data_IF_323951374787
#
_entry.id   IF_323951374787
#
_cell.length_a   1.000
_cell.length_b   1.000
_cell.length_c   1.000
_cell.angle_alpha   90.00
_cell.angle_beta   90.00
_cell.angle_gamma   90.00
#
_symmetry.space_group_name_H-M   'P 1'
#
loop_
_entity.id
_entity.type
_entity.pdbx_description
1 polymer ?
#
# COMPACT_ATOMS: atom_id res chain seq x y z
N UNK A 1 -4.15 -7.69 -0.03
CA UNK A 1 -4.26 -7.56 1.75
C UNK A 1 -5.66 -8.11 1.74
N UNK A 2 -5.37 -9.77 2.77
CA UNK A 2 -6.40 -10.36 3.44
C UNK A 2 -6.82 -9.71 4.53
N UNK A 3 -5.79 -9.90 5.52
CA UNK A 3 -5.81 -9.85 7.25
C UNK A 3 -5.04 -8.52 7.43
N UNK A 4 -5.68 -6.79 7.73
CA UNK A 4 -4.87 -5.95 7.42
C UNK A 4 -4.37 -5.80 9.46
N UNK A 5 -5.51 -6.40 10.04
CA UNK A 5 -4.52 -6.45 11.37
C UNK A 5 -4.68 -7.38 12.35
N UNK A 6 -3.83 -8.12 12.76
CA UNK A 6 -2.29 -7.65 13.02
C UNK A 6 -1.47 -7.52 11.88
N UNK A 7 -0.67 -6.76 11.32
CA UNK A 7 -0.39 -6.68 9.85
C UNK A 7 1.01 -7.79 10.02
N UNK A 8 1.36 -8.17 9.16
CA UNK A 8 2.73 -8.77 8.85
C UNK A 8 3.56 -8.53 7.78
N UNK A 9 4.30 -7.73 8.18
CA UNK A 9 5.74 -7.58 7.16
C UNK A 9 5.84 -8.85 6.37
N UNK A 10 6.12 -9.82 7.11
CA UNK A 10 6.93 -10.66 6.45
C UNK A 10 5.86 -11.65 5.32
N UNK A 11 4.85 -11.96 5.87
CA UNK A 11 3.82 -11.89 4.78
C UNK A 11 3.43 -11.53 3.22
N UNK A 12 3.49 -10.40 3.73
CA UNK A 12 3.73 -8.91 2.68
C UNK A 12 4.43 -9.09 1.70
N UNK A 13 5.97 -8.77 2.39
CA UNK A 13 7.47 -9.05 1.98
C UNK A 13 7.26 -10.00 0.65
N UNK A 14 7.07 -11.20 1.54
CA UNK A 14 6.88 -12.63 0.71
C UNK A 14 6.21 -12.59 -0.36
N UNK A 15 5.09 -12.12 -0.62
CA UNK A 15 4.04 -12.15 -1.38
C UNK A 15 4.49 -11.01 -2.96
N UNK A 16 5.27 -9.94 -2.74
CA UNK A 16 5.88 -9.18 -3.44
C UNK A 16 7.45 -9.33 -3.50
N UNK A 17 7.29 -9.77 -5.68
CA UNK A 17 8.49 -9.92 -5.79
C UNK A 17 9.71 -9.26 -5.82
N UNK A 18 10.75 -10.10 -5.44
CA UNK A 18 12.07 -9.32 -5.35
C UNK A 18 12.69 -8.08 -6.71
N UNK A 19 12.53 -8.60 -7.84
CA UNK A 19 12.23 -7.98 -8.92
C UNK A 19 11.51 -6.49 -8.91
N UNK A 20 10.49 -5.75 -8.13
CA UNK A 20 9.46 -5.29 -7.98
C UNK A 20 10.23 -4.03 -8.02
N UNK A 21 10.29 -3.06 -8.86
CA UNK A 21 11.35 -1.84 -8.42
C UNK A 21 10.31 -0.83 -8.05
N UNK A 22 8.97 -0.75 -8.79
CA UNK A 22 8.13 0.23 -7.82
C UNK A 22 6.79 -0.55 -7.12
N UNK A 23 5.68 -0.12 -6.52
CA UNK A 23 4.66 -0.69 -5.71
C UNK A 23 3.81 0.44 -5.63
N UNK A 24 2.67 0.87 -6.44
CA UNK A 24 1.92 1.13 -5.93
C UNK A 24 0.74 0.69 -5.21
N UNK A 25 0.19 1.70 -3.82
CA UNK A 25 -0.65 1.54 -2.84
C UNK A 25 -1.67 2.08 -2.82
N UNK A 26 -3.09 1.14 -3.15
CA UNK A 26 -4.38 1.86 -3.51
C UNK A 26 -4.75 2.09 -1.78
N UNK A 27 -5.11 2.49 -1.23
CA UNK A 27 -6.13 2.87 -0.12
C UNK A 27 -7.88 3.61 -0.59
N UNK A 28 -8.54 3.04 0.15
CA UNK A 28 -10.21 3.42 -0.12
C UNK A 28 -11.03 3.65 0.76
N UNK A 29 -9.42 4.87 1.43
CA UNK A 29 -10.05 6.34 2.12
C UNK A 29 -9.35 7.60 2.17
N UNK A 30 -10.07 8.31 3.03
CA UNK A 30 -8.73 9.83 3.21
C UNK A 30 -9.12 10.32 4.24
N UNK A 31 -7.62 10.59 4.44
CA UNK A 31 -7.56 10.67 6.19
C UNK A 31 -6.97 12.13 5.59
N UNK A 32 -7.44 13.29 5.77
CA UNK A 32 -7.40 14.81 5.78
C UNK A 32 -5.85 15.65 6.36
N UNK A 33 -4.48 15.93 6.24
CA UNK A 33 -3.78 16.20 6.60
C UNK A 33 -3.20 14.97 7.34
N UNK A 34 -2.83 13.63 6.91
CA UNK A 34 -2.15 12.86 6.78
C UNK A 34 -0.79 12.88 5.99
N UNK A 35 0.28 12.10 6.69
CA UNK A 35 1.68 11.67 6.06
C UNK A 35 1.02 11.39 4.25
N UNK A 36 0.16 10.12 4.84
CA UNK A 36 -0.09 9.21 3.81
C UNK A 36 -1.63 8.59 4.08
N UNK A 37 -2.15 7.73 3.30
CA UNK A 37 -3.28 6.50 3.94
C UNK A 37 -2.56 5.47 4.55
N UNK A 38 -3.74 4.95 5.64
CA UNK A 38 -3.40 3.69 6.10
C UNK A 38 -2.70 2.99 5.63
N UNK A 39 -2.99 2.02 4.77
CA UNK A 39 -1.91 1.03 3.87
C UNK A 39 -0.68 1.49 3.40
N UNK A 40 -0.84 2.74 3.11
CA UNK A 40 0.38 2.93 2.04
C UNK A 40 1.36 3.05 3.44
N UNK A 41 1.16 3.65 4.86
CA UNK A 41 2.24 3.82 5.60
C UNK A 41 2.84 2.48 6.04
N UNK A 42 1.37 1.26 6.14
CA UNK A 42 2.06 0.46 6.67
C UNK A 42 3.17 -0.14 5.40
N UNK A 43 2.79 -0.21 3.85
CA UNK A 43 3.52 -0.75 3.04
C UNK A 43 4.79 -0.18 3.07
N UNK A 44 4.70 1.39 3.65
CA UNK A 44 6.36 1.93 3.87
C UNK A 44 7.25 1.54 4.78
N UNK A 45 6.68 1.31 5.95
CA UNK A 45 7.18 0.82 7.02
C UNK A 45 7.99 -0.44 6.62
N UNK A 46 6.92 -1.44 6.36
CA UNK A 46 7.54 -2.68 5.95
C UNK A 46 9.03 -2.59 4.79
N UNK A 47 8.79 -2.10 3.67
CA UNK A 47 10.12 -1.83 3.16
C UNK A 47 10.84 -1.24 3.47
N UNK A 48 10.93 -0.48 4.78
CA UNK A 48 11.98 0.81 5.47
C UNK A 48 12.64 -0.17 6.62
N UNK A 49 11.62 -1.09 6.94
CA UNK A 49 12.16 -2.60 8.49
C UNK A 49 12.95 -3.20 7.56
N UNK A 50 12.62 -3.79 6.58
CA UNK A 50 13.61 -4.44 5.63
C UNK A 50 14.68 -4.40 4.71
N UNK A 51 14.53 -2.97 4.74
CA UNK A 51 15.78 -2.52 4.28
C UNK A 51 15.77 -2.57 2.26
N UNK A 52 14.44 -2.69 2.04
CA UNK A 52 14.14 -3.06 0.66
C UNK A 52 14.08 -2.05 -0.24
N UNK A 53 14.64 -1.57 -0.92
CA UNK A 53 14.79 -0.55 -2.08
C UNK A 53 13.99 -1.01 -2.88
N UNK A 54 12.93 -0.07 -2.85
CA UNK A 54 11.56 0.09 -3.78
C UNK A 54 10.90 1.87 -4.18
N UNK A 55 10.66 1.75 -5.22
CA UNK A 55 9.81 3.16 -5.11
C UNK A 55 8.94 3.26 -4.74
N UNK A 56 7.45 3.46 -3.46
CA UNK A 56 6.52 3.21 -3.24
C UNK A 56 5.55 4.72 -3.38
N UNK A 57 4.40 4.36 -4.07
CA UNK A 57 3.42 5.51 -4.47
C UNK A 57 2.11 5.16 -3.59
N UNK A 58 1.31 6.11 -2.95
CA UNK A 58 0.52 6.21 -2.43
C UNK A 58 -1.00 6.61 -3.49
N UNK A 59 -1.80 6.00 -3.66
CA UNK A 59 -3.18 6.14 -4.67
C UNK A 59 -4.46 5.79 -3.61
N UNK A 60 -5.37 6.63 -4.34
CA UNK A 60 -6.65 6.47 -3.30
C UNK A 60 -7.83 6.22 -4.92
N UNK A 61 -8.52 5.79 -4.41
CA UNK A 61 -9.96 5.06 -4.95
C UNK A 61 -10.86 4.63 -4.52
N UNK A 62 -12.51 4.95 -5.06
CA UNK A 62 -13.24 4.34 -4.91
C UNK A 62 -14.33 5.10 -3.33
N UNK A 63 -14.10 5.97 -3.18
CA UNK A 63 -14.39 6.79 -2.45
C UNK A 63 -15.87 7.26 -2.30
N UNK A 64 -17.02 6.98 -1.37
CA UNK A 64 -18.42 7.23 -1.59
C UNK A 64 -18.65 6.72 -2.63
N UNK A 65 -18.46 4.86 -2.76
CA UNK A 65 -18.76 4.00 -4.23
C UNK A 65 -18.50 4.73 -5.70
N UNK A 66 -17.88 5.67 -5.37
CA UNK A 66 -17.11 5.65 -6.92
C UNK A 66 -16.36 4.72 -7.95
N UNK A 67 -17.15 4.86 -8.89
CA UNK A 67 -16.53 3.47 -9.69
C UNK A 67 -15.15 3.45 -9.89
N UNK A 68 -14.43 2.34 -10.14
CA UNK A 68 -13.13 1.42 -10.22
C UNK A 68 -12.71 0.50 -10.80
N UNK A 69 -12.61 0.76 -12.52
CA UNK A 69 -12.90 0.07 -13.60
C UNK A 69 -11.94 -0.58 -13.91
N UNK A 70 -11.32 -1.42 -14.98
CA UNK A 70 -10.27 -2.19 -15.54
C UNK A 70 -9.97 -1.04 -16.27
N UNK A 71 -10.43 0.60 -17.17
CA UNK A 71 -9.36 1.41 -17.37
C UNK A 71 -8.60 2.33 -16.59
N UNK A 72 -8.72 2.29 -15.07
CA UNK A 72 -8.28 2.98 -14.28
C UNK A 72 -6.94 2.18 -13.64
#
# INVERSE_FOLDING_TARGET
>A
VRLYRPFSNEALLAAIPASAKCVSVLDRTKEPGSAGEPLYLDVVNAFAEAGRAAKILGGRYGLSSKEFTPAM
#
